data_IF_405969411825
#
_entry.id   IF_405969411825
#
_cell.length_a   1.000
_cell.length_b   1.000
_cell.length_c   1.000
_cell.angle_alpha   90.00
_cell.angle_beta   90.00
_cell.angle_gamma   90.00
#
_symmetry.space_group_name_H-M   'P 1'
#
loop_
_entity.id
_entity.type
_entity.pdbx_description
1 polymer ?
#
# COMPACT_ATOMS: atom_id res chain seq x y z
N UNK A 1 27.62 -9.10 -21.24
CA UNK A 1 27.30 -10.21 -20.44
C UNK A 1 26.11 -9.72 -19.64
N UNK A 2 24.48 -10.68 -20.48
CA UNK A 2 23.41 -9.83 -19.82
C UNK A 2 23.65 -9.94 -18.08
N UNK A 3 22.93 -8.52 -17.59
CA UNK A 3 23.75 -8.93 -16.43
C UNK A 3 22.20 -8.56 -15.09
N UNK A 4 21.25 -8.25 -16.41
CA UNK A 4 19.74 -7.96 -16.20
C UNK A 4 19.18 -9.39 -15.72
N UNK A 5 19.77 -10.83 -17.12
CA UNK A 5 19.77 -12.04 -16.51
C UNK A 5 19.90 -12.48 -15.16
N UNK A 6 21.24 -12.30 -15.04
CA UNK A 6 22.09 -12.60 -13.82
C UNK A 6 21.24 -12.70 -13.03
N UNK A 7 20.95 -10.97 -12.31
CA UNK A 7 20.20 -10.42 -11.53
C UNK A 7 18.87 -10.75 -11.56
N UNK A 8 17.74 -10.96 -12.22
CA UNK A 8 16.58 -11.50 -11.93
C UNK A 8 16.71 -12.98 -12.03
N UNK A 9 17.74 -13.95 -12.37
CA UNK A 9 18.15 -14.90 -12.08
C UNK A 9 18.37 -15.53 -10.68
N UNK A 10 19.11 -14.47 -9.93
CA UNK A 10 18.96 -14.47 -8.65
C UNK A 10 18.03 -14.07 -7.66
N UNK A 11 17.83 -13.06 -8.04
CA UNK A 11 16.21 -12.19 -7.24
C UNK A 11 15.36 -13.13 -7.18
N UNK A 12 14.94 -13.90 -8.19
CA UNK A 12 13.72 -15.35 -8.28
C UNK A 12 14.25 -15.86 -7.53
N UNK A 13 15.13 -16.55 -7.58
CA UNK A 13 15.66 -17.77 -6.71
C UNK A 13 15.76 -17.54 -5.25
N UNK A 14 16.38 -16.39 -4.84
CA UNK A 14 16.28 -15.92 -3.65
C UNK A 14 14.61 -15.44 -3.13
N UNK A 15 13.89 -14.70 -3.82
CA UNK A 15 12.81 -14.69 -3.14
C UNK A 15 11.56 -15.99 -2.66
N UNK A 16 11.90 -16.87 -3.90
CA UNK A 16 11.28 -18.12 -3.36
C UNK A 16 11.45 -18.82 -2.39
N UNK A 17 13.05 -18.70 -2.36
CA UNK A 17 13.72 -19.62 -1.09
C UNK A 17 13.59 -18.64 0.08
N UNK A 18 13.30 -17.58 0.53
CA UNK A 18 12.61 -16.68 1.48
C UNK A 18 11.64 -16.83 1.95
N UNK A 19 10.62 -17.01 0.85
CA UNK A 19 9.16 -17.10 0.98
C UNK A 19 8.64 -18.76 1.37
N UNK A 20 9.64 -19.53 0.94
CA UNK A 20 9.50 -20.95 1.46
C UNK A 20 9.67 -21.08 3.01
N UNK A 21 10.83 -20.47 3.37
CA UNK A 21 11.88 -20.21 4.38
C UNK A 21 10.72 -19.85 5.68
N UNK A 22 10.16 -18.28 5.32
CA UNK A 22 9.09 -17.40 6.46
C UNK A 22 7.80 -18.41 6.54
N UNK A 23 7.33 -19.56 5.25
CA UNK A 23 6.33 -20.10 5.48
C UNK A 23 6.22 -21.06 6.67
N UNK A 24 7.69 -21.95 6.07
CA UNK A 24 7.95 -23.12 7.26
C UNK A 24 7.73 -22.59 8.36
N UNK A 25 8.51 -21.83 8.89
CA UNK A 25 8.93 -21.20 10.17
C UNK A 25 7.66 -20.54 11.16
N UNK A 26 6.73 -20.02 9.86
CA UNK A 26 5.49 -19.87 10.65
C UNK A 26 4.62 -20.91 11.09
N UNK A 27 4.19 -21.80 9.91
CA UNK A 27 3.89 -23.11 10.08
C UNK A 27 4.17 -23.74 11.67
N UNK A 28 5.54 -23.63 12.12
CA UNK A 28 6.59 -24.51 13.08
C UNK A 28 5.87 -23.52 13.88
N UNK A 29 6.07 -22.01 14.20
CA UNK A 29 5.36 -21.28 15.34
C UNK A 29 4.00 -21.69 15.64
N UNK A 30 3.08 -21.94 14.26
CA UNK A 30 1.51 -22.27 14.72
C UNK A 30 1.11 -23.48 15.62
N UNK A 31 2.57 -24.73 15.08
CA UNK A 31 2.31 -26.06 15.52
C UNK A 31 2.83 -25.85 17.49
N UNK A 32 3.54 -24.93 17.56
CA UNK A 32 3.74 -24.85 19.14
C UNK A 32 2.67 -23.69 19.87
N UNK A 33 1.89 -23.17 19.27
CA UNK A 33 0.66 -21.61 19.80
C UNK A 33 1.47 -20.55 19.66
N UNK A 34 2.45 -20.79 19.28
CA UNK A 34 2.99 -18.85 19.35
C UNK A 34 2.11 -17.99 18.35
N UNK A 35 1.74 -16.77 19.03
CA UNK A 35 0.69 -15.70 18.36
C UNK A 35 1.43 -15.42 17.44
N UNK A 36 0.77 -14.61 16.08
CA UNK A 36 1.43 -14.22 14.89
C UNK A 36 2.34 -13.12 15.11
N UNK A 37 1.93 -12.03 15.86
CA UNK A 37 2.84 -10.97 16.26
C UNK A 37 4.36 -11.74 16.64
N UNK A 38 4.18 -12.12 17.46
CA UNK A 38 5.02 -12.82 18.04
C UNK A 38 6.38 -13.44 16.67
N UNK A 39 5.76 -14.15 16.35
CA UNK A 39 6.63 -14.89 15.20
C UNK A 39 6.66 -14.09 13.85
N UNK A 40 5.82 -12.82 13.37
CA UNK A 40 6.33 -12.57 12.54
C UNK A 40 7.08 -11.28 13.11
N UNK A 41 7.84 -10.62 14.57
CA UNK A 41 8.57 -9.84 14.64
C UNK A 41 10.07 -10.71 14.87
N UNK A 42 9.71 -11.86 15.30
CA UNK A 42 11.23 -12.52 15.41
C UNK A 42 11.70 -12.76 13.71
N UNK A 43 10.66 -13.25 12.45
CA UNK A 43 11.38 -12.83 11.03
C UNK A 43 11.66 -11.21 10.97
N UNK A 44 11.07 -10.34 11.27
CA UNK A 44 11.92 -8.70 10.84
C UNK A 44 13.15 -8.99 11.93
N UNK A 45 12.88 -9.47 13.19
CA UNK A 45 14.14 -8.90 13.55
C UNK A 45 15.57 -9.96 13.25
N UNK A 46 15.09 -11.43 12.52
CA UNK A 46 16.01 -12.11 11.88
C UNK A 46 16.64 -11.04 10.55
N UNK A 47 15.70 -10.85 9.90
CA UNK A 47 15.81 -9.90 8.48
C UNK A 47 17.02 -8.43 9.24
N UNK A 48 16.59 -7.48 10.17
CA UNK A 48 17.24 -6.81 10.32
C UNK A 48 18.84 -6.79 11.03
N UNK A 49 18.92 -7.59 11.76
CA UNK A 49 20.29 -7.78 12.95
C UNK A 49 21.03 -8.88 12.10
N UNK A 50 20.26 -9.88 11.68
CA UNK A 50 21.00 -11.28 11.66
C UNK A 50 21.13 -11.69 9.76
N UNK A 51 20.90 -11.14 9.05
CA UNK A 51 20.94 -11.20 7.67
C UNK A 51 21.29 -10.13 6.87
N UNK A 52 21.41 -9.34 7.45
CA UNK A 52 22.39 -8.08 6.43
C UNK A 52 23.86 -7.70 7.02
N UNK A 53 23.98 -8.58 7.99
CA UNK A 53 25.73 -8.17 8.98
C UNK A 53 25.93 -9.63 8.32
N UNK A 54 25.29 -10.55 7.65
CA UNK A 54 26.04 -11.49 7.19
C UNK A 54 26.98 -12.02 5.47
N UNK A 55 26.54 -10.68 4.81
CA UNK A 55 27.41 -10.27 3.47
C UNK A 55 27.99 -9.09 3.52
N UNK A 56 29.23 -9.33 2.21
CA UNK A 56 30.38 -8.16 2.35
C UNK A 56 30.39 -6.94 2.07
N UNK A 57 28.93 -7.20 1.18
CA UNK A 57 28.73 -5.82 0.85
C UNK A 57 28.28 -4.60 1.85
N UNK A 58 27.73 -4.67 3.00
CA UNK A 58 27.66 -4.08 4.13
C UNK A 58 29.34 -3.79 4.90
N UNK A 59 30.03 -5.02 4.47
CA UNK A 59 31.21 -4.65 5.76
C UNK A 59 32.34 -4.26 4.61
N UNK A 60 31.92 -3.34 3.65
CA UNK A 60 33.68 -3.14 3.03
C UNK A 60 32.70 -1.55 2.55
N UNK A 61 33.05 -0.19 2.53
CA UNK A 61 32.78 0.54 2.20
C UNK A 61 32.63 1.41 0.91
N UNK A 62 33.33 0.21 -0.07
CA UNK A 62 33.68 0.70 -1.44
C UNK A 62 32.17 -0.22 -2.13
N UNK A 63 31.93 -1.24 -1.61
CA UNK A 63 30.94 -2.10 -1.79
C UNK A 63 29.20 -1.90 -1.54
N UNK A 64 29.29 -0.98 -0.33
CA UNK A 64 28.48 -0.69 0.11
C UNK A 64 27.96 1.07 -0.38
N UNK A 65 28.83 1.92 -0.89
CA UNK A 65 28.51 2.98 -1.97
C UNK A 65 28.10 2.15 -3.52
N UNK A 66 28.84 1.33 -3.63
CA UNK A 66 28.27 0.97 -5.30
C UNK A 66 26.50 0.34 -4.95
N UNK A 67 25.90 -0.36 -3.74
CA UNK A 67 24.88 -0.68 -3.55
C UNK A 67 24.10 0.51 -3.39
N UNK A 68 24.43 1.83 -2.70
CA UNK A 68 23.82 2.84 -2.81
C UNK A 68 23.51 3.55 -4.02
N UNK A 69 24.40 3.61 -5.28
CA UNK A 69 23.93 3.66 -6.51
C UNK A 69 23.02 2.72 -7.45
N UNK A 70 23.19 1.47 -6.94
CA UNK A 70 22.06 1.15 -7.36
C UNK A 70 20.86 1.13 -6.80
N UNK A 71 20.58 1.66 -5.36
CA UNK A 71 19.29 1.55 -5.19
C UNK A 71 18.47 2.96 -5.43
N UNK A 72 19.83 3.81 -5.85
CA UNK A 72 19.50 5.25 -6.13
C UNK A 72 18.66 5.36 -7.60
N UNK A 73 18.94 4.13 -8.27
CA UNK A 73 18.29 3.75 -9.91
C UNK A 73 17.71 4.65 -10.62
N UNK A 74 15.95 5.02 -10.06
CA UNK A 74 15.23 5.64 -10.12
C UNK A 74 15.24 6.65 -10.26
N UNK A 75 16.38 7.64 -9.98
CA UNK A 75 17.00 8.62 -9.74
C UNK A 75 17.48 8.61 -10.85
N UNK A 76 18.42 8.13 -11.77
CA UNK A 76 19.18 7.87 -12.51
C UNK A 76 18.68 7.57 -14.25
N UNK A 77 17.45 6.74 -13.94
CA UNK A 77 16.49 6.36 -15.25
C UNK A 77 15.13 6.45 -15.00
N UNK A 78 14.27 6.88 -16.15
CA UNK A 78 13.07 7.39 -16.21
C UNK A 78 12.57 5.92 -16.34
N UNK A 79 12.96 4.47 -16.39
CA UNK A 79 12.36 3.57 -16.52
C UNK A 79 13.37 2.34 -15.57
N UNK A 80 13.03 1.54 -15.06
CA UNK A 80 13.33 0.88 -14.20
C UNK A 80 14.45 -0.05 -14.85
N UNK A 81 16.05 0.52 -15.25
CA UNK A 81 16.75 -0.08 -16.34
C UNK A 81 18.02 -0.87 -15.57
N UNK A 82 17.67 -1.98 -14.54
CA UNK A 82 18.81 -3.17 -14.18
C UNK A 82 20.29 -2.72 -14.95
N UNK A 83 19.89 -3.28 -16.31
CA UNK A 83 20.98 -3.63 -17.09
C UNK A 83 21.77 -2.44 -17.35
N UNK A 84 21.44 -1.13 -17.38
CA UNK A 84 21.48 0.15 -18.02
C UNK A 84 22.69 0.40 -16.38
N UNK A 85 22.29 -0.13 -15.15
CA UNK A 85 22.96 0.90 -14.15
C UNK A 85 23.73 0.36 -13.33
N UNK A 86 23.46 -1.29 -13.87
CA UNK A 86 24.85 -2.63 -13.77
C UNK A 86 25.43 -2.34 -14.39
N UNK A 87 25.70 -2.20 -15.60
CA UNK A 87 26.54 -1.90 -16.66
C UNK A 87 27.34 -0.05 -16.86
N UNK A 88 26.48 0.32 -16.48
CA UNK A 88 27.22 1.64 -16.91
C UNK A 88 27.85 2.17 -15.66
N UNK A 89 27.59 1.97 -14.46
CA UNK A 89 27.93 2.65 -13.40
C UNK A 89 28.38 1.29 -12.01
N UNK A 90 27.68 0.93 -11.93
CA UNK A 90 28.06 -0.26 -11.02
C UNK A 90 29.40 -1.35 -11.33
N UNK A 91 29.66 -1.11 -12.62
CA UNK A 91 30.62 -2.31 -13.21
C UNK A 91 31.69 -0.98 -12.59
N UNK A 92 31.61 -0.26 -13.61
CA UNK A 92 33.03 0.98 -14.01
C UNK A 92 33.35 1.22 -11.93
N UNK A 93 32.40 1.21 -11.42
CA UNK A 93 32.56 1.61 -10.06
C UNK A 93 33.31 0.12 -9.64
N UNK A 94 32.55 -0.56 -9.45
CA UNK A 94 33.51 -1.61 -8.99
C UNK A 94 35.26 -2.07 -9.59
N UNK A 95 35.31 -2.12 -10.99
CA UNK A 95 36.14 -2.09 -11.35
C UNK A 95 37.91 -1.49 -11.09
N UNK A 96 37.15 -0.05 -10.56
CA UNK A 96 37.88 0.62 -9.80
C UNK A 96 38.40 0.06 -8.56
N UNK A 97 38.12 -0.45 -7.97
CA UNK A 97 38.24 -1.29 -6.43
C UNK A 97 39.42 -1.84 -6.41
N UNK A 98 40.96 -1.60 -5.55
CA UNK A 98 41.67 -2.75 -5.36
C UNK A 98 41.22 -3.60 -5.00
N UNK A 99 41.66 -4.76 -5.57
CA UNK A 99 41.64 -6.12 -5.45
C UNK A 99 41.85 -6.38 -3.85
N UNK A 100 42.80 -5.79 -3.35
CA UNK A 100 43.52 -6.12 -1.93
C UNK A 100 42.34 -5.24 -0.89
N UNK A 101 41.08 -4.83 -1.75
CA UNK A 101 39.99 -4.16 -0.79
C UNK A 101 39.27 -5.24 -0.38
N UNK A 102 38.74 -6.14 -1.68
CA UNK A 102 37.64 -6.70 -2.14
C UNK A 102 37.62 -7.85 -1.07
N UNK A 103 37.09 -8.74 -0.76
CA UNK A 103 36.76 -10.29 0.07
C UNK A 103 37.71 -11.04 -1.04
N UNK A 104 38.17 -12.37 -0.20
CA UNK A 104 38.71 -13.21 -1.44
C UNK A 104 37.87 -13.97 -1.95
N UNK A 105 37.91 -14.28 -3.38
CA UNK A 105 37.16 -14.54 -4.50
C UNK A 105 36.11 -13.71 -4.70
N UNK A 106 36.11 -12.85 -4.31
CA UNK A 106 34.70 -11.44 -4.52
C UNK A 106 34.54 -11.25 -5.99
N UNK A 107 33.65 -11.46 -6.76
CA UNK A 107 33.90 -10.92 -7.94
C UNK A 107 32.71 -10.49 -8.51
N UNK A 108 32.64 -9.37 -9.48
CA UNK A 108 31.33 -8.59 -9.67
C UNK A 108 29.97 -9.72 -10.31
N UNK A 109 30.41 -10.89 -10.59
CA UNK A 109 28.99 -11.58 -10.32
C UNK A 109 28.46 -11.77 -9.02
N UNK A 110 29.35 -12.38 -8.00
CA UNK A 110 28.91 -12.41 -6.45
C UNK A 110 28.88 -10.69 -5.67
N UNK A 111 29.02 -9.54 -6.68
CA UNK A 111 28.38 -8.38 -6.02
C UNK A 111 26.77 -8.41 -6.82
N UNK A 112 26.49 -8.56 -7.79
CA UNK A 112 24.97 -8.65 -8.53
C UNK A 112 24.33 -9.24 -7.49
N UNK A 113 25.01 -10.59 -7.05
CA UNK A 113 24.07 -12.09 -6.14
C UNK A 113 23.75 -11.24 -4.73
N UNK A 114 24.70 -10.45 -4.29
CA UNK A 114 24.67 -9.71 -2.78
C UNK A 114 23.86 -8.69 -3.35
N UNK A 115 23.60 -8.06 -4.26
CA UNK A 115 22.30 -6.71 -4.17
C UNK A 115 20.88 -7.36 -4.46
N UNK A 116 21.12 -8.53 -5.31
CA UNK A 116 19.58 -9.03 -5.72
C UNK A 116 18.99 -9.30 -4.39
N UNK A 117 19.79 -10.04 -3.47
CA UNK A 117 19.53 -10.48 -2.22
C UNK A 117 18.87 -9.47 -1.53
N UNK A 118 19.89 -8.56 -1.31
CA UNK A 118 19.49 -7.44 -0.52
C UNK A 118 17.75 -6.67 -0.82
N UNK A 119 17.99 -6.46 -1.82
CA UNK A 119 15.95 -6.30 -2.52
C UNK A 119 15.27 -6.92 -2.54
N UNK A 120 15.76 -8.42 -2.85
CA UNK A 120 14.38 -9.45 -2.13
C UNK A 120 13.95 -9.20 -0.75
N UNK A 121 15.76 -8.95 0.30
CA UNK A 121 15.22 -9.11 1.59
C UNK A 121 13.72 -7.54 1.50
N UNK A 122 14.84 -6.64 1.16
CA UNK A 122 13.84 -5.36 1.21
C UNK A 122 12.38 -5.43 0.94
N UNK A 123 12.24 -5.54 -0.09
CA UNK A 123 10.76 -6.21 -0.98
C UNK A 123 9.69 -7.09 -0.18
N UNK A 124 10.84 -8.42 0.59
CA UNK A 124 9.51 -8.85 1.29
C UNK A 124 9.49 -8.30 2.38
N UNK A 125 10.24 -7.65 3.44
CA UNK A 125 10.15 -6.98 4.72
C UNK A 125 8.49 -5.52 4.48
N UNK A 126 8.95 -5.00 3.00
CA UNK A 126 7.82 -4.35 2.57
C UNK A 126 6.44 -4.85 2.90
N UNK A 127 6.46 -5.99 1.70
CA UNK A 127 5.17 -6.75 1.51
C UNK A 127 4.93 -7.66 2.79
N UNK A 128 5.56 -8.23 3.80
CA UNK A 128 5.24 -8.73 5.02
C UNK A 128 4.25 -7.37 6.09
N UNK A 129 5.00 -6.57 6.41
CA UNK A 129 4.63 -5.00 6.60
C UNK A 129 3.22 -4.66 5.73
N UNK A 130 2.72 -4.88 4.52
CA UNK A 130 1.84 -4.08 3.90
C UNK A 130 1.06 -5.03 3.96
N UNK A 131 0.83 -6.20 3.89
CA UNK A 131 0.03 -7.50 3.75
C UNK A 131 -0.37 -8.16 5.53
N UNK A 132 0.01 -7.51 6.39
CA UNK A 132 0.16 -8.53 7.39
C UNK A 132 -1.13 -8.84 8.25
N UNK A 133 -1.88 -7.78 7.69
CA UNK A 133 -3.67 -8.52 8.14
C UNK A 133 -3.79 -9.72 7.61
N UNK A 134 -3.80 -10.06 6.55
CA UNK A 134 -4.25 -11.47 5.38
C UNK A 134 -2.91 -12.49 6.15
N UNK A 135 -1.91 -12.09 5.62
CA UNK A 135 -0.70 -13.14 6.95
C UNK A 135 -1.10 -13.44 8.06
N UNK A 136 -1.57 -12.69 8.83
CA UNK A 136 -2.36 -12.93 10.31
C UNK A 136 -3.58 -13.84 10.28
N UNK A 137 -4.36 -13.67 8.83
CA UNK A 137 -5.82 -14.83 9.06
C UNK A 137 -5.09 -16.16 8.75
N UNK A 138 -3.85 -16.52 7.67
CA UNK A 138 -3.42 -17.21 6.88
C UNK A 138 -3.26 -18.35 8.21
N UNK A 139 -2.27 -17.63 9.45
CA UNK A 139 -1.63 -18.31 10.30
C UNK A 139 -2.88 -18.72 10.95
N UNK A 140 -3.39 -18.27 11.76
CA UNK A 140 -4.85 -17.95 12.60
C UNK A 140 -5.64 -19.22 12.37
N UNK A 141 -5.92 -19.21 11.20
CA UNK A 141 -6.51 -20.27 10.79
C UNK A 141 -5.89 -21.56 10.14
N UNK A 142 -4.73 -21.74 9.91
CA UNK A 142 -3.66 -22.34 9.50
C UNK A 142 -4.08 -23.04 7.93
N UNK A 143 -4.23 -22.01 7.01
CA UNK A 143 -4.72 -21.75 5.47
C UNK A 143 -2.83 -22.02 5.19
N UNK A 144 -1.47 -22.36 5.41
CA UNK A 144 -1.02 -21.95 4.43
C UNK A 144 -0.54 -22.81 3.06
N UNK A 145 -1.82 -23.52 2.40
CA UNK A 145 -1.68 -24.02 1.59
C UNK A 145 -1.85 -22.36 -0.25
N UNK A 146 -2.31 -21.33 0.67
CA UNK A 146 -2.43 -20.50 -0.56
C UNK A 146 -1.74 -19.65 0.22
N UNK A 147 -0.83 -19.43 0.99
CA UNK A 147 0.12 -18.89 1.31
C UNK A 147 1.07 -18.28 0.81
N UNK A 148 1.35 -16.82 0.52
CA UNK A 148 2.04 -16.38 -0.85
C UNK A 148 2.15 -14.92 -0.44
N UNK A 149 3.53 -14.20 -0.06
CA UNK A 149 4.29 -13.40 -0.33
C UNK A 149 4.29 -12.16 -1.45
N UNK A 150 3.41 -11.61 -2.11
CA UNK A 150 3.79 -10.89 -3.57
C UNK A 150 3.02 -9.77 -3.50
N UNK A 151 3.43 -8.79 -4.54
CA UNK A 151 2.78 -7.69 -4.86
C UNK A 151 1.22 -7.77 -5.22
N UNK A 152 0.15 -7.65 -4.40
CA UNK A 152 -1.27 -7.61 -4.88
C UNK A 152 -1.72 -6.12 -5.74
N UNK A 153 -1.01 -6.22 -6.95
CA UNK A 153 -1.10 -4.89 -7.49
C UNK A 153 -1.55 -3.33 -7.03
N UNK A 154 -2.96 -2.85 -7.16
CA UNK A 154 -3.08 -1.62 -7.01
C UNK A 154 -4.63 -1.83 -6.46
N UNK A 155 -4.77 -3.25 -5.93
CA UNK A 155 -5.83 -3.59 -5.62
C UNK A 155 -5.99 -3.54 -4.04
N UNK A 156 -7.31 -2.92 -3.02
CA UNK A 156 -7.02 -2.78 -1.86
C UNK A 156 -7.27 -4.60 -1.41
N UNK A 157 -6.73 -4.61 -0.14
CA UNK A 157 -5.84 -5.87 0.37
C UNK A 157 -7.82 -6.86 0.66
N UNK A 158 -8.44 -5.60 1.07
CA UNK A 158 -10.47 -6.33 0.88
C UNK A 158 -10.70 -6.75 0.17
N UNK A 159 -10.12 -6.62 -1.21
CA UNK A 159 -11.09 -7.04 -2.70
C UNK A 159 -10.31 -8.67 -2.79
N UNK A 160 -8.94 -8.83 -2.28
CA UNK A 160 -8.94 -9.96 -2.57
C UNK A 160 -9.51 -11.47 -2.35
N UNK A 161 -10.12 -12.22 -3.20
CA UNK A 161 -10.90 -13.57 -3.01
C UNK A 161 -10.25 -14.23 -1.83
N UNK A 162 -9.29 -14.36 -1.58
CA UNK A 162 -8.47 -14.94 -0.20
C UNK A 162 -8.31 -14.59 0.67
N UNK A 163 -8.52 -12.78 0.88
CA UNK A 163 -8.73 -12.09 2.23
C UNK A 163 -10.30 -12.36 2.51
N UNK A 164 -11.28 -12.14 1.56
CA UNK A 164 -12.37 -12.62 1.84
C UNK A 164 -13.29 -14.03 2.54
N UNK A 165 -12.54 -15.03 1.65
CA UNK A 165 -13.02 -16.14 1.99
C UNK A 165 -12.51 -16.48 3.52
N UNK A 166 -11.14 -16.01 4.29
CA UNK A 166 -10.13 -16.02 5.57
C UNK A 166 -11.12 -15.20 6.19
N UNK A 167 -11.30 -13.71 6.12
CA UNK A 167 -12.28 -12.97 6.91
C UNK A 167 -13.63 -13.86 7.30
N UNK A 168 -14.00 -14.75 6.34
CA UNK A 168 -15.72 -14.94 6.45
C UNK A 168 -15.48 -16.18 7.40
N UNK A 169 -14.37 -17.01 7.62
CA UNK A 169 -13.91 -18.01 8.63
C UNK A 169 -13.58 -17.12 9.71
N UNK A 170 -12.65 -16.12 9.61
CA UNK A 170 -12.51 -15.66 11.50
C UNK A 170 -14.00 -14.37 11.36
N UNK A 171 -14.54 -14.40 11.23
CA UNK A 171 -15.02 -12.88 11.66
C UNK A 171 -16.41 -13.50 11.42
N UNK A 172 -17.09 -14.44 11.50
CA UNK A 172 -18.30 -14.91 10.83
C UNK A 172 -19.21 -14.02 11.34
N UNK A 173 -19.76 -13.10 12.43
CA UNK A 173 -20.43 -12.38 12.70
C UNK A 173 -20.41 -10.71 12.35
N UNK A 174 -19.28 -10.31 12.21
CA UNK A 174 -19.02 -9.02 11.13
C UNK A 174 -18.54 -9.16 9.88
N UNK A 175 -19.02 -10.30 9.03
CA UNK A 175 -19.24 -10.63 7.94
C UNK A 175 -20.90 -10.75 7.23
N UNK A 176 -20.78 -11.81 8.60
CA UNK A 176 -22.70 -11.28 8.39
C UNK A 176 -23.59 -9.88 8.64
N UNK A 177 -23.14 -9.50 9.81
CA UNK A 177 -23.82 -7.84 9.56
C UNK A 177 -23.27 -7.24 8.25
N UNK A 178 -22.48 -7.24 7.63
CA UNK A 178 -22.00 -6.44 6.63
C UNK A 178 -22.97 -7.37 5.55
N UNK A 179 -23.17 -8.36 5.19
CA UNK A 179 -24.15 -9.01 4.22
C UNK A 179 -25.33 -8.99 4.81
N UNK A 180 -26.12 -8.77 5.87
CA UNK A 180 -26.99 -8.16 6.45
C UNK A 180 -27.37 -7.07 5.84
N UNK A 181 -26.22 -5.81 5.99
CA UNK A 181 -26.68 -4.23 6.09
C UNK A 181 -26.37 -4.49 4.45
N UNK A 182 -25.30 -5.72 3.50
CA UNK A 182 -25.98 -5.35 1.96
C UNK A 182 -27.24 -5.68 1.48
N UNK A 183 -27.80 -6.92 2.03
CA UNK A 183 -29.14 -7.26 2.07
C UNK A 183 -30.44 -6.83 2.39
N UNK A 184 -30.05 -5.73 3.29
CA UNK A 184 -30.72 -4.43 3.80
C UNK A 184 -31.13 -4.01 2.94
N UNK A 185 -30.09 -3.26 2.13
CA UNK A 185 -29.87 -2.18 1.09
C UNK A 185 -30.46 -3.14 -0.35
N UNK A 186 -30.07 -4.47 -0.42
CA UNK A 186 -31.09 -4.55 -1.30
C UNK A 186 -32.37 -5.10 -1.60
N UNK A 187 -32.96 -5.18 -0.34
CA UNK A 187 -34.52 -5.38 -0.22
C UNK A 187 -35.17 -4.29 -0.01
N UNK A 188 -34.47 -2.99 0.22
CA UNK A 188 -35.24 -1.49 0.35
C UNK A 188 -35.06 -1.32 -1.11
N UNK A 189 -34.02 -1.72 -2.51
CA UNK A 189 -33.99 -1.66 -3.44
C UNK A 189 -35.11 -2.52 -4.65
N UNK A 190 -35.75 -3.63 -3.64
CA UNK A 190 -36.76 -4.19 -4.15
C UNK A 190 -38.39 -4.02 -3.96
N UNK A 191 -38.37 -3.27 -2.75
CA UNK A 191 -39.79 -2.72 -2.23
C UNK A 191 -39.84 -1.16 -3.08
N UNK A 192 -38.96 -1.23 -3.47
CA UNK A 192 -39.23 0.39 -4.64
C UNK A 192 -38.98 0.12 -5.95
N UNK A 193 -39.03 -1.39 -6.46
CA UNK A 193 -39.18 -1.55 -8.00
C UNK A 193 -40.39 -1.44 -8.94
N UNK A 194 -41.44 -0.39 -8.29
CA UNK A 194 -42.57 0.39 -9.18
C UNK A 194 -42.19 1.90 -9.12
N UNK A 195 -41.05 2.42 -10.36
CA UNK A 195 -41.06 3.11 -10.82
C UNK A 195 -40.00 4.26 -11.16
N UNK A 196 -39.45 4.00 -12.16
CA UNK A 196 -38.97 5.04 -13.32
C UNK A 196 -37.69 5.13 -13.25
N UNK A 197 -37.03 4.64 -14.70
CA UNK A 197 -35.96 4.92 -15.15
C UNK A 197 -34.31 4.99 -15.18
N UNK A 198 -33.63 4.58 -15.79
CA UNK A 198 -32.42 4.30 -16.38
C UNK A 198 -31.75 5.65 -16.70
N UNK A 199 -30.88 5.87 -16.12
CA UNK A 199 -29.67 7.18 -16.52
C UNK A 199 -28.71 8.00 -15.27
N UNK A 200 -29.32 8.38 -14.65
CA UNK A 200 -28.52 8.54 -13.14
C UNK A 200 -28.20 7.90 -11.89
N UNK A 201 -26.84 6.99 -12.33
CA UNK A 201 -26.23 5.75 -11.27
C UNK A 201 -24.96 6.94 -10.46
N UNK A 202 -24.58 7.18 -9.32
CA UNK A 202 -23.56 8.11 -8.80
C UNK A 202 -22.73 6.76 -8.67
N UNK A 203 -21.44 7.44 -9.50
CA UNK A 203 -19.82 6.79 -9.75
C UNK A 203 -19.48 6.40 -8.27
N UNK A 204 -19.92 6.84 -7.16
CA UNK A 204 -19.14 6.14 -5.85
C UNK A 204 -20.09 6.39 -4.90
N UNK A 205 -20.53 5.07 -5.18
CA UNK A 205 -22.23 4.61 -3.78
C UNK A 205 -21.59 4.40 -2.60
N UNK A 206 -20.28 3.99 -2.66
CA UNK A 206 -19.69 3.75 -1.15
C UNK A 206 -19.40 5.20 -0.94
N UNK A 207 -18.68 5.99 -1.20
CA UNK A 207 -18.45 7.36 -0.56
C UNK A 207 -19.90 8.22 -0.46
N UNK A 208 -20.06 8.89 -1.35
CA UNK A 208 -21.25 9.82 -1.43
C UNK A 208 -22.86 9.00 -1.30
N UNK A 209 -23.72 9.33 -0.64
CA UNK A 209 -25.38 8.84 -0.90
C UNK A 209 -26.29 8.55 -2.09
N UNK A 210 -25.72 9.69 -2.66
CA UNK A 210 -26.40 9.48 -3.96
C UNK A 210 -25.62 10.87 -4.86
N UNK A 211 -25.73 10.51 -6.29
CA UNK A 211 -25.16 11.36 -7.40
C UNK A 211 -25.18 13.07 -7.05
N UNK A 212 -26.18 13.62 -6.31
CA UNK A 212 -26.58 14.79 -6.13
C UNK A 212 -25.16 15.71 -5.32
N UNK A 213 -25.25 15.04 -4.23
CA UNK A 213 -23.98 14.82 -3.24
C UNK A 213 -22.62 15.07 -4.10
N UNK A 214 -22.58 13.71 -5.08
CA UNK A 214 -21.14 13.63 -6.05
C UNK A 214 -21.09 14.99 -6.52
N UNK A 215 -22.68 15.43 -7.29
CA UNK A 215 -22.17 16.93 -7.78
C UNK A 215 -21.85 18.19 -7.55
N UNK A 216 -22.38 18.04 -5.90
CA UNK A 216 -22.12 18.98 -5.21
C UNK A 216 -20.63 19.39 -4.85
N UNK A 217 -20.07 17.91 -4.49
CA UNK A 217 -18.36 17.53 -3.92
C UNK A 217 -17.86 17.82 -5.00
N UNK A 218 -18.34 17.69 -6.66
CA UNK A 218 -17.48 18.48 -7.64
C UNK A 218 -17.67 19.50 -7.59
N UNK A 219 -18.62 20.70 -7.97
CA UNK A 219 -18.82 21.77 -7.86
C UNK A 219 -17.94 22.74 -6.73
N UNK A 220 -17.73 22.01 -5.68
CA UNK A 220 -17.35 22.67 -4.57
C UNK A 220 -15.96 22.74 -4.76
N UNK A 221 -14.97 22.25 -6.04
CA UNK A 221 -13.82 22.58 -6.11
C UNK A 221 -12.95 23.34 -6.38
N UNK A 222 -14.69 24.33 -6.80
CA UNK A 222 -13.99 25.92 -7.44
C UNK A 222 -13.59 26.50 -6.13
N UNK A 223 -14.06 26.52 -4.81
CA UNK A 223 -13.53 27.06 -3.98
C UNK A 223 -12.51 26.59 -2.96
N UNK A 224 -12.12 24.90 -3.53
CA UNK A 224 -10.32 24.61 -2.92
C UNK A 224 -9.72 25.62 -2.98
N UNK A 225 -8.57 26.81 -2.50
CA UNK A 225 -8.06 27.75 -2.34
C UNK A 225 -6.57 27.02 -1.52
N UNK A 226 -6.84 26.51 -0.54
CA UNK A 226 -5.42 25.95 0.85
C UNK A 226 -6.16 24.53 0.60
N UNK A 227 -5.56 23.92 -0.06
CA UNK A 227 -5.61 22.29 -0.34
C UNK A 227 -5.91 21.97 1.28
N UNK A 228 -5.03 21.46 1.83
CA UNK A 228 -5.82 20.34 3.16
C UNK A 228 -6.31 21.36 4.14
N UNK A 229 -6.77 22.30 4.50
CA UNK A 229 -7.56 22.85 5.02
C UNK A 229 -8.93 23.15 4.57
N UNK A 230 -9.33 22.82 3.20
CA UNK A 230 -10.45 23.49 2.22
C UNK A 230 -11.40 21.65 2.42
N UNK A 231 -10.37 20.80 2.27
CA UNK A 231 -10.82 19.24 2.10
C UNK A 231 -10.90 19.05 3.35
N UNK A 232 -10.19 19.41 4.34
CA UNK A 232 -10.20 18.71 5.80
C UNK A 232 -12.22 19.27 6.18
N UNK A 233 -12.22 20.76 5.92
CA UNK A 233 -13.35 21.18 6.14
C UNK A 233 -14.73 20.78 5.32
N UNK A 234 -14.33 20.39 3.70
CA UNK A 234 -14.94 20.08 3.55
C UNK A 234 -16.07 18.52 3.81
N UNK A 235 -14.60 17.91 3.61
CA UNK A 235 -14.85 16.17 4.53
C UNK A 235 -15.77 16.51 6.20
N UNK A 236 -15.12 16.95 6.85
CA UNK A 236 -15.84 16.37 8.06
C UNK A 236 -17.12 17.06 8.05
N UNK A 237 -17.10 18.37 7.54
CA UNK A 237 -18.60 18.93 7.05
C UNK A 237 -19.73 18.22 6.45
N UNK A 238 -19.25 17.43 5.06
CA UNK A 238 -19.98 16.28 4.45
C UNK A 238 -20.74 15.01 5.45
N UNK A 239 -19.48 14.26 6.45
CA UNK A 239 -19.84 13.76 7.14
C UNK A 239 -20.79 13.97 8.40
N UNK A 240 -20.58 15.14 8.95
CA UNK A 240 -21.30 15.83 10.14
C UNK A 240 -22.97 15.71 9.74
N UNK A 241 -23.30 16.42 8.42
CA UNK A 241 -24.38 16.55 7.61
C UNK A 241 -24.98 15.19 7.33
N UNK A 242 -23.71 14.37 7.38
CA UNK A 242 -24.38 12.81 7.01
C UNK A 242 -24.47 12.65 5.48
N UNK A 243 -23.85 13.52 4.63
CA UNK A 243 -23.89 13.37 2.96
C UNK A 243 -23.12 12.67 2.30
N UNK A 244 -21.88 11.97 3.07
CA UNK A 244 -21.42 10.71 2.72
C UNK A 244 -21.30 9.69 3.87
N UNK A 245 -20.87 8.56 3.60
CA UNK A 245 -20.29 7.67 4.07
C UNK A 245 -19.27 7.46 5.03
N UNK A 246 -19.18 7.46 6.11
CA UNK A 246 -18.01 7.56 7.36
C UNK A 246 -16.49 7.26 6.63
N UNK A 247 -15.91 7.62 6.18
CA UNK A 247 -14.34 6.84 5.76
C UNK A 247 -13.23 7.82 6.74
N UNK A 248 -12.64 7.03 7.28
CA UNK A 248 -10.79 7.53 7.72
C UNK A 248 -10.43 8.84 6.83
N UNK A 249 -9.80 9.31 6.80
CA UNK A 249 -9.39 10.76 6.69
C UNK A 249 -8.25 9.99 5.50
N UNK A 250 -7.35 9.31 5.75
CA UNK A 250 -6.84 8.55 4.66
C UNK A 250 -7.34 7.76 3.52
N UNK A 251 -8.22 7.19 3.58
CA UNK A 251 -9.08 6.44 2.42
C UNK A 251 -9.91 7.39 1.91
N UNK A 252 -10.44 8.38 2.37
CA UNK A 252 -11.07 9.61 1.63
C UNK A 252 -9.89 10.30 0.93
N UNK A 253 -8.76 10.97 1.30
CA UNK A 253 -8.23 11.39 0.60
C UNK A 253 -6.81 10.64 -0.44
N UNK A 254 -7.24 9.44 -0.24
CA UNK A 254 -6.59 8.29 -1.54
C UNK A 254 -7.72 8.33 -2.62
N UNK A 255 -9.11 8.06 -2.05
CA UNK A 255 -10.28 8.27 -2.98
C UNK A 255 -10.15 9.50 -3.80
N UNK A 256 -9.71 10.70 -3.40
CA UNK A 256 -9.92 12.21 -4.39
C UNK A 256 -8.79 12.03 -5.08
N UNK A 257 -7.46 11.38 -4.59
CA UNK A 257 -6.40 11.29 -5.20
C UNK A 257 -6.26 10.49 -6.85
N UNK A 258 -6.49 9.06 -6.04
CA UNK A 258 -6.44 8.13 -7.26
C UNK A 258 -7.41 7.64 -8.25
N UNK A 259 -9.15 8.09 -7.59
CA UNK A 259 -9.93 7.49 -8.27
C UNK A 259 -10.60 8.86 -8.95
N UNK A 260 -11.00 10.04 -8.32
CA UNK A 260 -11.37 11.38 -8.44
C UNK A 260 -10.49 12.01 -9.04
N UNK A 261 -9.57 12.29 -9.25
CA UNK A 261 -8.18 12.45 -9.77
C UNK A 261 -8.49 14.09 -9.59
N UNK A 262 -8.89 14.58 -8.40
CA UNK A 262 -8.78 16.14 -8.25
C UNK A 262 -7.87 16.60 -7.98
N UNK A 263 -6.62 15.79 -7.15
CA UNK A 263 -5.58 16.84 -6.48
C UNK A 263 -4.11 15.66 -7.10
N UNK A 264 -2.91 16.42 -7.45
CA UNK A 264 -1.79 16.39 -7.55
C UNK A 264 -1.23 15.61 -6.68
N UNK A 265 -0.27 14.93 -7.20
CA UNK A 265 0.59 14.07 -5.93
C UNK A 265 1.10 14.36 -5.34
N UNK A 266 2.15 15.70 -5.81
CA UNK A 266 2.47 16.97 -4.85
C UNK A 266 1.35 17.71 -3.40
N UNK A 267 0.76 17.82 -4.03
CA UNK A 267 -0.39 17.64 -3.23
C UNK A 267 -0.65 16.33 -1.63
N UNK A 268 -1.50 15.37 -2.85
CA UNK A 268 -1.14 14.07 -1.87
C UNK A 268 -0.45 13.88 -1.30
N UNK A 269 0.82 13.46 -1.62
CA UNK A 269 2.34 13.76 -1.12
C UNK A 269 2.55 14.63 0.48
N UNK A 270 1.90 16.07 0.65
CA UNK A 270 1.92 16.78 1.83
C UNK A 270 0.83 16.87 2.53
N UNK A 271 -0.41 15.60 2.38
CA UNK A 271 -1.20 15.26 2.95
C UNK A 271 -1.02 13.82 4.06
N UNK A 272 0.05 13.35 3.06
CA UNK A 272 0.56 12.24 3.33
C UNK A 272 1.82 12.53 4.71
N UNK A 273 2.41 13.16 4.74
CA UNK A 273 3.40 13.19 5.67
C UNK A 273 2.38 13.84 6.91
N UNK A 274 1.85 14.20 6.84
CA UNK A 274 0.77 14.55 8.08
C UNK A 274 -0.23 13.61 8.46
N UNK A 275 -0.57 12.79 7.65
CA UNK A 275 -1.51 11.13 7.92
C UNK A 275 -2.45 11.54 8.39
N UNK A 276 -3.12 13.02 8.55
CA UNK A 276 -4.66 13.12 9.20
C UNK A 276 -4.99 14.60 8.92
N UNK A 277 -6.48 14.49 8.46
CA UNK A 277 -7.10 15.81 8.14
C UNK A 277 -7.74 16.66 9.29
N UNK A 278 -7.89 17.67 9.35
CA UNK A 278 -8.19 18.69 10.60
C UNK A 278 -9.43 18.51 10.99
N UNK A 279 -9.69 18.72 12.57
CA UNK A 279 -11.08 18.61 12.69
C UNK A 279 -11.87 20.17 12.16
N UNK A 280 -13.14 19.46 11.97
CA UNK A 280 -14.20 20.60 11.76
C UNK A 280 -14.27 22.09 12.32
N UNK A 281 -13.79 22.34 13.70
CA UNK A 281 -13.06 23.28 14.35
C UNK A 281 -12.37 24.00 13.73
N UNK A 282 -10.88 23.24 13.79
CA UNK A 282 -9.70 23.60 13.44
C UNK A 282 -9.51 23.71 11.69
N UNK A 283 -10.60 23.65 11.09
CA UNK A 283 -10.73 24.36 9.07
C UNK A 283 -11.96 24.84 9.40
N UNK A 284 -12.42 25.03 10.03
CA UNK A 284 -13.86 26.45 9.97
C UNK A 284 -13.24 27.75 9.62
N UNK A 285 -13.86 28.67 9.02
CA UNK A 285 -14.06 29.83 8.10
C UNK A 285 -15.53 30.21 7.91
N UNK A 286 -15.69 31.84 8.14
CA UNK A 286 -17.15 31.75 7.81
C UNK A 286 -17.45 32.11 6.22
N UNK A 287 -16.04 32.11 5.34
CA UNK A 287 -16.15 31.50 4.10
C UNK A 287 -16.71 30.03 3.77
N UNK A 288 -15.83 29.90 4.21
CA UNK A 288 -15.87 28.07 3.68
C UNK A 288 -16.91 27.44 4.07
N UNK A 289 -17.71 28.04 5.29
CA UNK A 289 -19.11 27.24 5.62
C UNK A 289 -20.02 28.66 4.44
N UNK A 290 -20.38 29.49 4.21
CA UNK A 290 -20.74 30.18 3.20
C UNK A 290 -20.57 29.37 2.08
N UNK A 291 -19.87 29.27 1.96
CA UNK A 291 -19.40 28.27 0.63
C UNK A 291 -20.12 27.00 0.20
N UNK A 292 -19.96 26.37 1.33
CA UNK A 292 -20.15 24.96 1.55
C UNK A 292 -21.88 25.25 1.85
N UNK A 293 -22.37 26.19 2.06
CA UNK A 293 -24.27 26.32 2.27
C UNK A 293 -24.71 26.54 1.18
N UNK A 294 -23.96 27.09 0.34
CA UNK A 294 -24.26 27.89 -1.39
C UNK A 294 -24.25 26.98 -2.14
N UNK A 295 -22.89 25.50 -2.03
CA UNK A 295 -23.01 24.29 -3.07
C UNK A 295 -23.92 23.38 -2.67
N UNK A 296 -24.44 23.32 -1.10
CA UNK A 296 -24.73 22.18 -0.82
C UNK A 296 -26.30 22.28 -0.64
N UNK A 297 -26.87 23.45 -0.90
CA UNK A 297 -28.01 24.58 -0.49
C UNK A 297 -29.22 23.30 -0.18
N UNK A 298 -29.75 22.36 -1.48
CA UNK A 298 -30.59 21.68 -1.67
C UNK A 298 -30.35 20.73 -1.15
N UNK A 299 -29.31 20.30 -0.55
CA UNK A 299 -29.60 18.87 0.27
C UNK A 299 -29.46 19.23 1.99
N UNK A 300 -29.20 20.66 2.59
CA UNK A 300 -28.96 21.16 3.50
C UNK A 300 -30.52 21.44 4.36
N UNK A 301 -31.65 21.08 4.23
CA UNK A 301 -33.37 21.46 4.29
C UNK A 301 -33.65 20.45 4.84
#
# INVERSE_FOLDING_TARGET
>A
MDYEEIYEGFYAKYYAKIEILIKNYLIKQRSVNLPFFTAINKVNHYFVNDFINKYHLHNNENLEKLYQIFCNRRFAYSINAIEGILEDQIKKGFDKIDVLELPIDYNYSKLIKEIALLEVEKEISRLLSNNLQLLKMFYELNEFDEFEIRRNGNLSIEDFPIYRKLATKLYPKQFANFIEDVNFNLNEVRDSKDHINSENKNPYPLLFLNLDVYNCFLEYQKHIIDFYIDFSYLKKRMEFEKLIHHHKDNDFMKIVFEEIKLISEKKYNEYYVNGKLKSLTKSFSTQRNNNFNIVFKDLLN
#
